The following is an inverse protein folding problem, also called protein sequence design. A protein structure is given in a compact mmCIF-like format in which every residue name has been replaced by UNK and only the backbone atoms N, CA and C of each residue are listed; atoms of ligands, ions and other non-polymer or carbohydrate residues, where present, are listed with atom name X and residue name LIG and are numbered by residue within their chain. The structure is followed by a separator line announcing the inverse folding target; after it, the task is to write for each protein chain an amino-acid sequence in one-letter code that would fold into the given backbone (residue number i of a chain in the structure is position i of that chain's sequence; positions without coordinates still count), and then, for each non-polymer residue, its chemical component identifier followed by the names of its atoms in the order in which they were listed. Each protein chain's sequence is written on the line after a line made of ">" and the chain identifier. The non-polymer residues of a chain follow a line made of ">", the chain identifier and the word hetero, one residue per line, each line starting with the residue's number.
data_IF_090545383541
#
_entry.id   IF_090545383541
#
_cell.length_a   1.000
_cell.length_b   1.000
_cell.length_c   1.000
_cell.angle_alpha   90.00
_cell.angle_beta   90.00
_cell.angle_gamma   90.00
#
_symmetry.space_group_name_H-M   'P 1'
#
loop_
_entity.id
_entity.type
_entity.pdbx_description
1 polymer ?
#
# COMPACT_ATOMS: atom_id res chain seq x y z
N UNK A 1 -2.70 42.33 -4.32
CA UNK A 1 -3.18 40.73 -4.23
C UNK A 1 -2.16 39.93 -3.46
N UNK A 2 -2.44 39.22 -2.43
CA UNK A 2 -2.12 38.91 -0.85
C UNK A 2 -1.95 37.63 -0.51
N UNK A 3 -1.39 37.03 -1.52
CA UNK A 3 -1.10 35.44 -1.44
C UNK A 3 -0.24 35.27 -0.58
N UNK A 4 0.01 34.20 0.52
CA UNK A 4 0.94 33.75 1.19
C UNK A 4 1.31 32.34 0.76
N UNK A 5 2.52 32.07 0.68
CA UNK A 5 2.98 30.80 -0.31
C UNK A 5 3.28 30.10 0.81
N UNK A 6 2.67 28.88 1.42
CA UNK A 6 3.30 27.96 2.15
C UNK A 6 3.90 26.83 1.44
N UNK A 7 5.29 26.63 2.40
CA UNK A 7 6.30 25.50 1.66
C UNK A 7 5.68 24.25 2.17
N UNK A 8 5.25 23.34 1.84
CA UNK A 8 5.08 21.66 2.51
C UNK A 8 6.17 20.88 1.82
N UNK A 9 7.16 20.30 2.40
CA UNK A 9 8.20 18.89 2.57
C UNK A 9 7.56 18.10 2.02
N UNK A 10 8.32 17.05 1.28
CA UNK A 10 7.88 15.73 1.41
C UNK A 10 8.54 14.81 2.54
N UNK A 11 7.79 13.93 2.50
CA UNK A 11 7.38 12.84 3.67
C UNK A 11 8.95 11.85 3.53
N UNK A 12 9.45 12.02 4.98
CA UNK A 12 10.23 10.41 5.48
C UNK A 12 9.59 9.19 5.25
N UNK A 13 10.56 8.37 5.16
CA UNK A 13 10.13 6.83 4.95
C UNK A 13 9.20 6.60 6.16
N UNK A 14 9.36 7.19 7.61
CA UNK A 14 8.68 6.98 8.26
C UNK A 14 7.26 7.68 8.66
N UNK A 15 6.90 9.01 8.21
CA UNK A 15 5.97 9.00 8.29
C UNK A 15 5.39 8.97 7.17
N UNK A 16 5.19 8.29 5.85
CA UNK A 16 5.10 7.47 4.46
C UNK A 16 4.10 6.64 5.69
N UNK A 17 5.06 5.32 5.54
CA UNK A 17 4.96 3.72 6.79
C UNK A 17 3.31 4.44 7.53
N UNK A 18 3.91 5.60 8.44
CA UNK A 18 2.34 5.99 9.01
C UNK A 18 0.95 6.78 8.57
N UNK A 19 1.60 7.10 7.29
CA UNK A 19 0.25 8.04 6.67
C UNK A 19 -0.38 6.11 5.67
N UNK A 20 0.43 5.69 5.62
CA UNK A 20 -0.23 4.39 4.88
C UNK A 20 -1.10 3.58 5.98
N UNK A 21 -0.30 2.99 6.99
CA UNK A 21 -1.31 2.25 8.02
C UNK A 21 -2.17 3.02 8.83
N UNK A 22 -1.96 3.86 9.02
CA UNK A 22 -3.24 4.70 9.52
C UNK A 22 -4.28 5.24 8.08
N UNK A 23 -4.37 5.36 7.44
CA UNK A 23 -4.93 5.81 6.32
C UNK A 23 -5.20 4.91 4.73
N UNK A 24 -4.03 4.80 4.21
CA UNK A 24 -4.21 4.33 2.92
C UNK A 24 -4.59 3.06 2.84
N UNK A 25 -4.06 2.32 3.43
CA UNK A 25 -3.96 0.49 3.67
C UNK A 25 -5.69 0.60 4.15
N UNK A 26 -6.42 1.53 5.46
CA UNK A 26 -7.63 0.76 5.56
C UNK A 26 -8.75 1.20 5.01
N UNK A 27 -8.60 2.55 3.56
CA UNK A 27 -9.29 2.99 2.53
C UNK A 27 -8.66 2.05 1.59
N UNK A 28 -8.01 1.20 1.33
CA UNK A 28 -7.85 0.85 -0.05
C UNK A 28 -8.24 -0.96 0.69
N UNK A 29 -8.44 -1.27 1.69
CA UNK A 29 -9.25 -2.49 2.37
C UNK A 29 -11.04 -2.28 1.71
N UNK A 30 -11.15 -1.46 2.37
CA UNK A 30 -12.51 -0.71 2.03
C UNK A 30 -13.10 -1.05 1.31
N UNK A 31 -12.17 -0.12 -0.34
CA UNK A 31 -12.09 0.27 -1.51
C UNK A 31 -12.49 -1.01 -2.54
N UNK A 32 -11.66 -1.64 -1.85
CA UNK A 32 -11.30 -3.32 -2.51
C UNK A 32 -12.36 -4.21 -2.09
N UNK A 33 -14.01 -4.22 -0.96
CA UNK A 33 -14.07 -4.96 -0.91
C UNK A 33 -13.84 -5.63 0.09
N UNK A 34 -12.23 -6.00 0.85
CA UNK A 34 -11.55 -6.96 1.65
C UNK A 34 -12.20 -6.64 3.50
N UNK A 35 -12.77 -8.14 3.76
CA UNK A 35 -12.89 -8.00 4.97
C UNK A 35 -11.90 -8.16 5.89
N UNK A 36 -12.46 -7.53 7.18
CA UNK A 36 -11.04 -7.39 8.26
C UNK A 36 -10.88 -9.02 8.34
N UNK A 37 -9.38 -9.27 8.59
CA UNK A 37 -8.93 -10.89 8.53
C UNK A 37 -8.75 -11.61 7.22
N UNK A 38 -9.01 -10.45 5.94
CA UNK A 38 -8.92 -11.63 4.29
C UNK A 38 -7.46 -11.07 3.71
N UNK A 39 -6.69 -9.94 4.23
CA UNK A 39 -5.51 -9.70 4.07
C UNK A 39 -4.97 -8.65 5.35
N UNK A 40 -3.55 -9.05 5.61
CA UNK A 40 -2.35 -8.71 6.67
C UNK A 40 -1.14 -7.97 5.70
N UNK A 41 -1.35 -6.97 6.00
CA UNK A 41 0.52 -6.55 5.41
C UNK A 41 0.81 -5.66 6.19
N UNK A 42 1.85 -6.45 6.18
CA UNK A 42 3.49 -5.98 7.45
C UNK A 42 3.95 -4.38 6.91
N UNK A 43 4.74 -4.29 7.99
CA UNK A 43 5.29 -3.02 7.90
C UNK A 43 6.38 -3.10 6.64
N UNK A 44 7.49 -4.01 6.41
CA UNK A 44 7.91 -4.58 5.46
C UNK A 44 7.64 -4.75 4.38
N UNK A 45 6.17 -5.04 3.75
CA UNK A 45 5.86 -4.86 2.68
C UNK A 45 5.25 -3.28 2.40
N UNK A 46 5.24 -2.03 3.14
CA UNK A 46 4.61 -0.74 2.94
C UNK A 46 6.31 -0.44 2.88
N UNK A 47 7.15 -1.01 3.78
CA UNK A 47 8.61 -0.14 3.50
C UNK A 47 8.93 -0.56 2.26
N UNK A 48 9.07 -2.11 1.88
CA UNK A 48 9.51 -2.33 0.30
C UNK A 48 8.50 -1.61 -0.47
N UNK A 49 7.60 -1.20 -0.63
CA UNK A 49 6.54 -0.27 -1.91
C UNK A 49 7.09 1.05 -1.75
N UNK A 50 7.57 1.49 -0.62
CA UNK A 50 8.36 3.02 -0.46
C UNK A 50 9.49 3.00 -1.03
N UNK A 51 10.22 1.69 -0.94
CA UNK A 51 11.88 1.95 -1.42
C UNK A 51 11.90 1.70 -2.99
N UNK A 52 10.99 0.62 -3.38
CA UNK A 52 11.67 -0.06 -5.12
C UNK A 52 9.94 -0.30 -5.62
N UNK A 53 9.37 0.63 -5.38
CA UNK A 53 8.23 0.72 -6.17
C UNK A 53 7.75 1.88 -6.48
N UNK A 54 8.37 2.92 -5.58
CA UNK A 54 7.70 4.14 -5.62
C UNK A 54 8.88 5.42 -5.47
N UNK A 55 8.89 6.38 -6.39
CA UNK A 55 10.02 8.23 -6.31
C UNK A 55 9.47 8.77 -6.19
N UNK A 56 8.80 8.94 -4.95
CA UNK A 56 7.99 10.50 -5.01
C UNK A 56 8.14 10.94 -3.83
N UNK A 57 8.28 12.94 -3.49
CA UNK A 57 8.59 13.53 -2.18
C UNK A 57 6.22 13.07 -1.46
N UNK A 58 5.38 12.84 -2.33
CA UNK A 58 4.10 12.48 -1.05
C UNK A 58 3.93 11.34 -1.11
N UNK A 59 2.82 10.46 -1.33
CA UNK A 59 2.24 9.11 -1.09
C UNK A 59 1.38 8.66 -2.21
N UNK A 60 0.58 9.59 -3.58
CA UNK A 60 -0.10 9.31 -4.64
C UNK A 60 0.34 7.39 -5.05
N UNK A 61 1.64 8.15 -5.86
CA UNK A 61 2.44 6.60 -5.80
C UNK A 61 2.26 5.41 -4.75
N UNK A 62 2.64 5.62 -3.82
CA UNK A 62 2.24 4.77 -2.24
C UNK A 62 0.66 4.35 -2.60
N UNK A 63 -0.12 5.27 -2.48
CA UNK A 63 -1.74 4.83 -2.84
C UNK A 63 -2.11 3.93 -3.80
N UNK A 64 -1.33 4.15 -4.98
CA UNK A 64 -1.66 3.30 -6.24
C UNK A 64 -0.78 1.90 -5.89
N UNK A 65 -0.38 1.42 -5.40
CA UNK A 65 0.82 0.10 -4.96
C UNK A 65 -0.45 -0.40 -4.19
N UNK A 66 -0.51 0.06 -2.91
CA UNK A 66 -1.20 -0.86 -2.10
C UNK A 66 -2.95 -0.73 -2.86
N UNK A 67 -3.35 -0.44 -3.34
CA UNK A 67 -4.50 -0.40 -4.44
C UNK A 67 -4.51 -1.64 -5.47
N UNK A 68 -3.92 -1.64 -5.93
CA UNK A 68 -3.13 -2.82 -7.34
C UNK A 68 -2.67 -4.07 -6.20
N UNK A 69 -2.14 -4.23 -4.38
CA UNK A 69 -1.69 -5.32 -3.76
C UNK A 69 -3.14 -5.80 -4.05
N UNK A 70 -4.21 -4.75 -3.10
CA UNK A 70 -5.47 -5.09 -2.37
C UNK A 70 -6.39 -5.60 -3.50
N UNK A 71 -5.93 -5.13 -5.13
CA UNK A 71 -6.86 -5.84 -5.64
C UNK A 71 -6.38 -7.50 -6.01
N UNK A 72 -5.05 -7.51 -6.15
CA UNK A 72 -5.08 -8.83 -6.39
C UNK A 72 -4.76 -9.73 -5.26
N UNK A 73 -5.09 -9.51 -4.21
CA UNK A 73 -5.40 -9.69 -3.12
C UNK A 73 -6.68 -10.55 -3.23
N UNK A 74 -7.24 -9.75 -3.53
CA UNK A 74 -8.84 -10.14 -3.84
C UNK A 74 -9.35 -10.88 -4.72
N UNK A 75 -8.57 -10.55 -6.32
CA UNK A 75 -8.47 -11.60 -7.29
C UNK A 75 -7.97 -13.31 -6.84
N UNK A 76 -6.82 -13.29 -5.97
CA UNK A 76 -6.82 -14.28 -5.19
C UNK A 76 -7.95 -15.23 -4.63
N UNK A 77 -8.36 -14.78 -3.59
CA UNK A 77 -9.34 -14.80 -2.86
C UNK A 77 -10.80 -15.27 -2.97
N UNK A 78 -10.56 -14.78 -4.84
CA UNK A 78 -12.10 -15.27 -5.35
C UNK A 78 -11.75 -16.27 -6.17
N UNK A 79 -10.20 -16.63 -6.64
CA UNK A 79 -9.61 -17.93 -7.65
C UNK A 79 -9.49 -19.07 -6.51
N UNK A 80 -8.98 -19.21 -5.12
CA UNK A 80 -9.03 -19.96 -4.22
C UNK A 80 -10.01 -19.82 -2.73
N UNK A 81 -11.21 -20.37 -3.28
CA UNK A 81 -11.88 -20.64 -2.28
C UNK A 81 -11.66 -20.92 -0.79
N UNK A 82 -10.70 -21.93 -0.78
CA UNK A 82 -10.27 -22.47 0.29
C UNK A 82 -9.00 -21.49 1.44
N UNK A 83 -8.82 -20.77 0.47
CA UNK A 83 -7.98 -19.65 1.09
C UNK A 83 -8.39 -18.16 1.64
N UNK A 84 -8.98 -18.46 3.17
CA UNK A 84 -9.39 -17.14 4.17
C UNK A 84 -8.92 -16.45 3.92
N UNK A 85 -7.05 -16.38 3.99
CA UNK A 85 -6.40 -15.38 5.18
C UNK A 85 -5.32 -15.37 3.73
N UNK A 86 -4.65 -13.93 3.44
CA UNK A 86 -3.74 -13.47 2.81
C UNK A 86 -2.66 -12.94 3.76
N UNK A 87 -1.67 -13.11 3.74
CA UNK A 87 -0.47 -12.91 4.32
C UNK A 87 0.86 -11.57 3.45
N UNK A 88 1.01 -10.58 3.59
CA UNK A 88 2.16 -10.13 2.73
C UNK A 88 3.15 -9.14 3.48
N UNK A 89 4.60 -9.47 2.69
CA UNK A 89 5.29 -9.27 3.60
C UNK A 89 6.46 -9.01 2.41
N UNK A 90 7.67 -8.28 2.88
CA UNK A 90 8.97 -7.96 1.85
C UNK A 90 9.29 -8.88 1.37
N UNK A 91 8.98 -10.13 1.59
CA UNK A 91 9.54 -11.74 0.68
C UNK A 91 8.72 -11.93 -0.33
N UNK A 92 7.06 -11.39 -0.16
CA UNK A 92 6.56 -12.48 -1.38
C UNK A 92 5.86 -11.09 -2.01
N UNK A 93 6.44 -9.47 -1.76
CA UNK A 93 5.74 -8.84 -2.51
C UNK A 93 5.47 -8.58 -3.97
N UNK A 94 7.01 -9.32 -4.59
CA UNK A 94 7.49 -9.30 -5.64
C UNK A 94 6.14 -9.93 -6.63
N UNK A 95 5.83 -11.07 -5.64
CA UNK A 95 4.32 -11.94 -6.36
C UNK A 95 3.34 -11.15 -6.48
N UNK A 96 3.36 -9.92 -5.91
CA UNK A 96 1.99 -9.09 -5.82
C UNK A 96 2.36 -7.72 -6.86
N UNK A 97 3.10 -7.01 -6.85
CA UNK A 97 3.59 -5.80 -7.42
C UNK A 97 4.78 -5.93 -8.72
N UNK A 98 5.22 -7.41 -9.18
CA UNK A 98 6.19 -7.59 -9.86
C UNK A 98 7.85 -7.04 -9.74
N UNK A 99 8.48 -6.93 -10.62
CA UNK A 99 9.41 -6.39 -10.49
C UNK A 99 9.87 -5.07 -9.78
N UNK A 100 10.69 -4.92 -9.00
CA UNK A 100 11.01 -3.97 -8.19
C UNK A 100 12.07 -2.46 -9.53
N UNK A 101 11.56 -1.45 -9.20
CA UNK A 101 11.55 -0.57 -9.70
C UNK A 101 13.21 0.62 -9.25
#
# INVERSE_FOLDING_TARGET
>A
DRMEVIRLSGYTEDEKLNIAKQHLLPKQLERNALKKGELTVDDSAIIGIIRFYTREAGVRSLEREISKLCRKAVKTLLMDKKRKHIEINGDNLKDYLGVQR
#
